data_IF_148663431571
#
_entry.id   IF_148663431571
#
_cell.length_a   1.000
_cell.length_b   1.000
_cell.length_c   1.000
_cell.angle_alpha   90.00
_cell.angle_beta   90.00
_cell.angle_gamma   90.00
#
_symmetry.space_group_name_H-M   'P 1'
#
loop_
_entity.id
_entity.type
_entity.pdbx_description
1 polymer ?
#
# COMPACT_ATOMS: atom_id res chain seq x y z
N UNK A 1 34.51 1.71 -4.92
CA UNK A 1 33.79 0.19 -5.32
C UNK A 1 32.78 -0.45 -5.02
N UNK A 2 31.34 0.33 -6.02
CA UNK A 2 29.89 -0.37 -5.53
C UNK A 2 30.25 -1.34 -6.52
N UNK A 3 29.76 -2.58 -6.00
CA UNK A 3 29.72 -4.27 -6.63
C UNK A 3 28.05 -4.00 -6.66
N UNK A 4 28.22 -4.03 -8.20
CA UNK A 4 26.56 -4.23 -8.60
C UNK A 4 26.48 -5.66 -8.92
N UNK A 5 25.65 -6.38 -7.72
CA UNK A 5 25.39 -7.82 -8.19
C UNK A 5 24.15 -8.18 -9.51
N UNK A 6 24.85 -8.40 -10.62
CA UNK A 6 23.40 -9.25 -11.37
C UNK A 6 22.76 -10.32 -11.10
N UNK A 7 21.83 -10.75 -10.71
CA UNK A 7 21.21 -12.05 -10.64
C UNK A 7 20.14 -12.43 -11.91
N UNK A 8 20.82 -13.70 -12.74
CA UNK A 8 19.62 -13.72 -13.59
C UNK A 8 18.25 -14.39 -13.32
N UNK A 9 17.35 -13.43 -13.93
CA UNK A 9 15.80 -13.91 -13.94
C UNK A 9 15.55 -15.09 -14.44
N UNK A 10 14.59 -16.13 -13.76
CA UNK A 10 13.85 -17.36 -13.74
C UNK A 10 12.51 -17.03 -14.29
N UNK A 11 11.86 -16.59 -15.06
CA UNK A 11 10.39 -16.90 -15.78
C UNK A 11 9.42 -16.39 -14.54
N UNK A 12 9.19 -15.36 -14.72
CA UNK A 12 8.09 -14.33 -14.78
C UNK A 12 8.22 -12.94 -15.03
N UNK A 13 7.19 -12.27 -15.38
CA UNK A 13 7.52 -10.65 -15.82
C UNK A 13 7.44 -9.87 -14.79
N UNK A 14 8.75 -10.07 -13.90
CA UNK A 14 9.17 -8.77 -13.04
C UNK A 14 9.73 -7.91 -13.77
N UNK A 15 9.48 -7.26 -14.91
CA UNK A 15 9.44 -5.67 -15.26
C UNK A 15 9.08 -4.75 -14.16
N UNK A 16 8.14 -4.97 -13.95
CA UNK A 16 7.43 -3.68 -12.14
C UNK A 16 8.04 -4.26 -10.79
N UNK A 17 8.76 -5.04 -10.59
CA UNK A 17 9.55 -5.33 -9.17
C UNK A 17 11.10 -4.86 -9.30
N UNK A 18 11.59 -3.70 -8.49
CA UNK A 18 12.23 -2.89 -8.38
C UNK A 18 13.19 -3.50 -7.11
N UNK A 19 14.21 -4.05 -7.48
CA UNK A 19 14.98 -4.69 -6.39
C UNK A 19 15.65 -3.65 -5.67
N UNK A 20 15.90 -3.55 -4.42
CA UNK A 20 16.60 -2.41 -3.63
C UNK A 20 16.78 -2.47 -2.15
N UNK A 21 17.27 -1.87 -0.98
CA UNK A 21 18.31 -1.68 -0.23
C UNK A 21 18.17 -0.82 0.50
N UNK A 22 17.54 -0.81 2.10
CA UNK A 22 17.83 0.69 3.13
C UNK A 22 18.77 -0.06 4.65
N UNK A 23 19.31 0.96 4.76
CA UNK A 23 20.05 0.59 6.31
C UNK A 23 19.58 0.58 7.48
N UNK A 24 18.92 -0.13 8.37
CA UNK A 24 17.93 0.04 9.43
C UNK A 24 19.11 -0.62 10.76
N UNK A 25 19.67 0.45 11.43
CA UNK A 25 20.41 -0.07 13.05
C UNK A 25 21.86 -0.70 12.33
N UNK A 26 22.22 0.06 11.22
CA UNK A 26 23.78 -0.66 10.52
C UNK A 26 23.48 -1.48 9.90
N UNK A 27 22.11 -2.60 9.58
CA UNK A 27 22.17 -3.71 9.08
C UNK A 27 21.35 -3.47 7.68
N UNK A 28 21.96 -3.96 6.19
CA UNK A 28 21.58 -3.71 5.30
C UNK A 28 20.27 -4.78 5.09
N UNK A 29 19.34 -4.36 4.68
CA UNK A 29 17.93 -4.83 4.39
C UNK A 29 17.49 -4.85 3.55
N UNK A 30 17.65 -5.83 2.74
CA UNK A 30 17.38 -5.99 1.24
C UNK A 30 15.26 -5.85 1.40
N UNK A 31 15.01 -4.92 0.30
CA UNK A 31 13.60 -5.02 -0.29
C UNK A 31 13.23 -5.22 -1.94
N UNK A 32 12.11 -5.98 -2.46
CA UNK A 32 11.20 -5.55 -3.19
C UNK A 32 10.37 -4.51 -3.45
N UNK A 33 10.82 -3.02 -3.75
CA UNK A 33 9.57 -2.06 -4.41
C UNK A 33 8.86 -2.58 -5.80
N UNK A 34 7.40 -2.16 -5.54
CA UNK A 34 6.81 -2.48 -6.58
C UNK A 34 5.42 -1.22 -6.69
N UNK A 35 4.87 -0.68 -7.51
CA UNK A 35 4.72 0.70 -8.10
C UNK A 35 2.92 0.16 -8.03
N UNK A 36 2.15 0.57 -7.37
CA UNK A 36 0.49 0.23 -7.36
C UNK A 36 0.03 1.45 -7.69
N UNK A 37 -0.72 1.15 -8.89
CA UNK A 37 -1.56 2.22 -9.57
C UNK A 37 -2.30 3.28 -8.53
N UNK A 38 -2.14 4.76 -8.78
CA UNK A 38 -3.26 5.75 -8.32
C UNK A 38 -4.83 5.09 -7.99
N UNK A 39 -4.92 4.64 -9.60
CA UNK A 39 -6.69 4.27 -9.22
C UNK A 39 -6.83 2.27 -8.98
N UNK A 40 -5.45 1.56 -8.24
CA UNK A 40 -5.60 0.37 -7.81
C UNK A 40 -6.80 0.09 -6.90
N UNK A 41 -7.35 1.13 -5.87
CA UNK A 41 -8.08 1.27 -4.77
C UNK A 41 -9.39 1.99 -5.24
N UNK A 42 -10.28 1.03 -5.44
CA UNK A 42 -11.94 1.85 -5.77
C UNK A 42 -12.72 2.08 -4.51
N UNK A 43 -12.65 1.14 -3.33
CA UNK A 43 -13.29 1.26 -2.32
C UNK A 43 -12.77 0.97 -1.10
N UNK A 44 -12.66 1.23 -0.25
CA UNK A 44 -12.44 1.17 1.21
C UNK A 44 -13.70 1.13 2.03
N UNK A 45 -14.32 -0.10 2.89
CA UNK A 45 -15.12 -0.56 3.94
C UNK A 45 -14.74 -0.01 5.08
N UNK A 46 -15.85 0.93 6.14
CA UNK A 46 -15.51 0.88 6.92
C UNK A 46 -16.40 -0.21 8.30
N UNK A 47 -15.66 -0.74 9.11
CA UNK A 47 -16.76 -1.36 10.23
C UNK A 47 -17.91 -0.40 10.59
N UNK A 48 -19.43 -1.17 11.10
CA UNK A 48 -20.40 -0.40 11.71
C UNK A 48 -19.81 0.59 12.92
N UNK A 49 -19.52 1.83 12.87
CA UNK A 49 -19.29 2.40 13.85
C UNK A 49 -20.42 3.73 14.26
N UNK A 50 -19.79 3.84 15.43
CA UNK A 50 -21.22 5.01 16.32
C UNK A 50 -20.29 6.23 15.72
N UNK A 51 -19.55 6.35 15.33
CA UNK A 51 -18.69 7.69 14.60
C UNK A 51 -18.23 7.41 13.43
N UNK A 52 -19.28 6.87 12.07
CA UNK A 52 -19.23 6.77 10.96
C UNK A 52 -19.16 8.39 9.79
N UNK A 53 -19.73 8.70 10.18
CA UNK A 53 -18.84 10.22 9.46
C UNK A 53 -17.86 10.87 9.79
N UNK A 54 -17.24 11.09 11.00
CA UNK A 54 -15.63 11.35 10.88
C UNK A 54 -14.76 10.15 10.98
N UNK A 55 -14.82 8.85 10.75
CA UNK A 55 -14.00 7.92 10.29
C UNK A 55 -14.09 7.86 8.66
N UNK A 56 -15.38 7.89 8.37
CA UNK A 56 -14.91 8.27 6.69
C UNK A 56 -14.17 9.92 6.59
N UNK A 57 -14.23 10.36 6.93
CA UNK A 57 -13.72 11.79 6.38
C UNK A 57 -12.21 11.57 6.83
N UNK A 58 -11.71 11.12 7.90
CA UNK A 58 -10.48 10.94 7.96
C UNK A 58 -9.65 9.82 7.19
N UNK A 59 -10.33 9.34 6.84
CA UNK A 59 -9.59 8.14 6.00
C UNK A 59 -9.60 8.69 4.41
N UNK A 60 -10.96 9.69 4.18
CA UNK A 60 -10.61 9.91 2.97
C UNK A 60 -9.48 10.93 2.78
N UNK A 61 -9.46 12.11 3.78
CA UNK A 61 -7.92 12.68 4.07
C UNK A 61 -6.88 11.88 4.04
N UNK A 62 -6.99 10.95 4.54
CA UNK A 62 -5.46 9.95 4.79
C UNK A 62 -5.17 10.01 3.32
N UNK A 63 -6.17 9.17 2.50
CA UNK A 63 -6.21 8.51 0.97
C UNK A 63 -5.43 9.86 0.56
N UNK A 64 -6.28 10.96 0.18
CA UNK A 64 -5.92 11.67 -0.51
C UNK A 64 -4.20 12.50 -0.22
N UNK A 65 -4.02 12.14 1.15
CA UNK A 65 -2.48 12.39 1.23
C UNK A 65 -1.72 11.88 0.89
N UNK A 66 -1.91 10.24 0.66
CA UNK A 66 -1.05 9.34 -0.55
C UNK A 66 -1.18 9.13 -1.92
N UNK A 67 -2.07 10.05 -2.26
CA UNK A 67 -2.30 9.96 -3.79
C UNK A 67 -3.18 9.08 -4.51
N UNK A 68 -4.13 8.45 -4.07
CA UNK A 68 -4.91 7.81 -4.44
C UNK A 68 -6.16 8.84 -5.02
N UNK A 69 -6.72 8.58 -5.63
CA UNK A 69 -7.88 9.59 -6.30
C UNK A 69 -9.32 8.65 -6.37
N UNK A 70 -10.64 8.99 -5.78
CA UNK A 70 -11.87 8.33 -6.62
C UNK A 70 -12.21 7.21 -5.76
N UNK A 71 -11.05 7.39 -4.45
CA UNK A 71 -11.85 6.03 -3.70
C UNK A 71 -13.36 5.72 -2.78
N UNK A 72 -13.83 5.32 -3.28
CA UNK A 72 -15.40 5.23 -2.04
C UNK A 72 -15.09 4.62 -0.96
N UNK A 73 -15.61 5.37 -0.16
CA UNK A 73 -15.51 5.08 1.62
C UNK A 73 -16.92 4.42 1.55
N UNK A 74 -16.99 3.09 1.59
CA UNK A 74 -18.55 2.75 2.13
C UNK A 74 -18.33 2.06 3.50
N UNK A 75 -19.79 1.74 4.39
CA UNK A 75 -20.11 1.39 5.67
C UNK A 75 -19.88 -0.29 4.99
N UNK A 76 -18.96 -1.03 5.81
CA UNK A 76 -19.43 -2.55 6.08
C UNK A 76 -20.33 -3.19 6.14
N UNK A 77 -21.03 -3.79 5.96
CA UNK A 77 -22.56 -5.06 6.18
C UNK A 77 -21.97 -5.99 7.24
N UNK A 78 -20.74 -6.43 7.70
CA UNK A 78 -20.64 -7.08 8.64
C UNK A 78 -20.54 -6.75 9.81
N UNK A 79 -21.31 -6.78 10.51
CA UNK A 79 -21.27 -6.71 12.76
C UNK A 79 -20.00 -6.61 12.52
N UNK A 80 -19.46 -5.76 13.81
CA UNK A 80 -17.95 -5.99 14.60
C UNK A 80 -18.51 -7.12 15.97
N UNK A 81 -17.67 -8.49 15.50
CA UNK A 81 -17.87 -9.02 16.84
C UNK A 81 -16.96 -8.92 17.92
N UNK A 82 -17.47 -8.63 18.83
CA UNK A 82 -16.62 -8.56 20.30
C UNK A 82 -16.87 -9.91 21.47
#
# INVERSE_FOLDING_TARGET
NNMIYKEKSTTGDDSKLKKDFYIRNGLIVPYLSVSIPEDAISRIYLPPLSEEEIAKKGVQELIGSVGFKDVKICKSQIPVRY
#
